data_IF_816328218316
#
_entry.id   IF_816328218316
#
_cell.length_a   1.000
_cell.length_b   1.000
_cell.length_c   1.000
_cell.angle_alpha   90.00
_cell.angle_beta   90.00
_cell.angle_gamma   90.00
#
_symmetry.space_group_name_H-M   'P 1'
#
loop_
_entity.id
_entity.type
_entity.pdbx_description
1 polymer ?
#
# COMPACT_ATOMS: atom_id res chain seq x y z
N UNK A 1 -3.65 -10.96 6.83
CA UNK A 1 -4.85 -12.46 5.82
C UNK A 1 -5.49 -11.52 3.99
N UNK A 2 -5.97 -10.66 3.68
CA UNK A 2 -6.24 -9.76 3.09
C UNK A 2 -5.59 -9.66 1.80
N UNK A 3 -4.53 -9.40 1.70
CA UNK A 3 -3.55 -8.80 1.06
C UNK A 3 -2.94 -10.85 0.44
N UNK A 4 -3.13 -11.82 1.35
CA UNK A 4 -2.66 -12.83 0.67
C UNK A 4 -3.68 -13.42 -0.55
N UNK A 5 -5.24 -12.86 0.17
CA UNK A 5 -6.65 -13.64 -1.24
C UNK A 5 -6.56 -12.76 -2.24
N UNK A 6 -5.61 -11.73 -2.63
CA UNK A 6 -5.71 -10.83 -3.55
C UNK A 6 -4.38 -11.30 -4.12
N UNK A 7 -3.51 -11.64 -3.75
CA UNK A 7 -2.58 -11.87 -4.40
C UNK A 7 -2.96 -13.43 -5.05
N UNK A 8 -3.24 -14.29 -4.25
CA UNK A 8 -3.83 -15.45 -4.95
C UNK A 8 -4.42 -15.36 -6.19
N UNK A 9 -5.09 -14.51 -6.32
CA UNK A 9 -5.94 -14.14 -7.31
C UNK A 9 -5.71 -13.56 -8.37
N UNK A 10 -4.31 -12.48 -8.10
CA UNK A 10 -3.17 -11.95 -9.35
C UNK A 10 -2.66 -12.97 -9.70
N UNK A 11 -2.52 -13.89 -9.09
CA UNK A 11 -1.60 -15.12 -9.57
C UNK A 11 -1.94 -16.08 -10.42
N UNK A 12 -3.41 -16.44 -10.38
CA UNK A 12 -4.59 -17.25 -11.39
C UNK A 12 -4.49 -16.52 -12.22
N UNK A 13 -4.85 -15.48 -12.81
CA UNK A 13 -4.65 -14.42 -13.52
C UNK A 13 -3.64 -14.62 -14.75
N UNK A 14 -2.59 -14.69 -14.03
CA UNK A 14 -1.35 -14.52 -14.65
C UNK A 14 -0.94 -15.56 -15.33
N UNK A 15 -1.33 -16.30 -14.57
CA UNK A 15 -1.60 -18.60 -14.50
C UNK A 15 -2.42 -18.44 -16.15
N UNK A 16 -3.23 -18.08 -15.98
CA UNK A 16 -4.38 -18.10 -17.34
C UNK A 16 -4.29 -17.69 -18.71
N UNK A 17 -3.89 -16.44 -18.13
CA UNK A 17 -3.16 -15.41 -19.18
C UNK A 17 -1.93 -16.54 -20.43
N UNK A 18 -0.92 -16.81 -19.11
CA UNK A 18 0.26 -17.64 -19.97
C UNK A 18 -0.55 -18.84 -20.72
N UNK A 19 -1.46 -19.81 -20.00
CA UNK A 19 -2.24 -20.95 -20.86
C UNK A 19 -3.00 -20.62 -22.17
N UNK A 20 -3.61 -19.05 -21.82
CA UNK A 20 -4.28 -19.04 -23.25
C UNK A 20 -3.28 -18.40 -24.17
N UNK A 21 -1.97 -18.16 -23.85
CA UNK A 21 -0.79 -17.58 -24.83
C UNK A 21 -0.49 -18.90 -25.65
N UNK A 22 -0.43 -19.66 -24.83
CA UNK A 22 -0.04 -21.38 -24.66
C UNK A 22 -0.66 -21.67 -25.70
N UNK A 23 -2.12 -21.51 -25.75
CA UNK A 23 -3.06 -21.88 -26.52
C UNK A 23 -3.17 -21.71 -27.65
N UNK A 24 -3.16 -20.13 -27.65
CA UNK A 24 -3.41 -19.53 -28.98
C UNK A 24 -2.20 -19.78 -30.07
N UNK A 25 -0.77 -19.89 -29.45
CA UNK A 25 0.29 -20.31 -30.19
C UNK A 25 0.72 -21.62 -29.87
N UNK A 26 0.70 -22.60 -30.18
CA UNK A 26 1.54 -24.18 -30.45
C UNK A 26 2.47 -23.84 -30.62
N UNK A 27 3.28 -24.32 -30.22
CA UNK A 27 5.34 -24.47 -30.75
C UNK A 27 4.51 -25.11 -31.77
N UNK A 28 5.06 -24.38 -33.21
CA UNK A 28 4.84 -25.25 -34.42
C UNK A 28 6.11 -26.16 -34.48
N UNK A 29 5.73 -27.26 -34.11
CA UNK A 29 6.21 -29.02 -33.87
C UNK A 29 5.77 -29.90 -34.83
N UNK A 30 6.34 -29.20 -36.27
CA UNK A 30 6.35 -29.75 -37.41
C UNK A 30 7.76 -31.12 -36.95
N UNK A 31 7.46 -32.30 -36.24
CA UNK A 31 8.82 -33.30 -36.64
C UNK A 31 9.34 -33.16 -37.57
N UNK A 32 10.52 -33.20 -37.45
CA UNK A 32 11.84 -33.34 -38.54
C UNK A 32 12.15 -34.64 -38.23
N UNK A 33 11.17 -35.31 -39.34
CA UNK A 33 11.14 -37.01 -39.23
C UNK A 33 11.76 -37.51 -40.60
N UNK A 34 12.39 -37.04 -40.69
CA UNK A 34 13.78 -37.44 -42.29
C UNK A 34 14.62 -36.16 -41.98
N UNK A 35 15.92 -37.27 -42.33
CA UNK A 35 17.91 -36.62 -42.57
C UNK A 35 17.55 -35.97 -43.80
N UNK A 36 18.26 -34.85 -44.42
CA UNK A 36 18.32 -34.29 -45.51
C UNK A 36 18.82 -35.19 -46.43
N UNK A 37 20.16 -36.33 -45.80
CA UNK A 37 20.82 -37.02 -46.76
C UNK A 37 20.07 -38.55 -47.06
N UNK A 38 18.67 -38.94 -46.39
CA UNK A 38 17.82 -40.02 -46.22
C UNK A 38 16.91 -39.24 -47.51
N UNK A 39 16.26 -37.99 -47.86
CA UNK A 39 15.49 -37.36 -48.44
C UNK A 39 16.43 -37.45 -49.92
N UNK A 40 17.58 -37.16 -49.69
CA UNK A 40 18.62 -37.33 -51.17
C UNK A 40 18.55 -38.54 -51.84
N UNK A 41 18.78 -39.47 -50.87
CA UNK A 41 18.45 -40.75 -51.15
C UNK A 41 17.22 -41.59 -51.86
N UNK A 42 16.30 -41.23 -50.68
CA UNK A 42 15.03 -41.10 -51.53
C UNK A 42 14.55 -40.14 -52.51
N UNK A 43 14.79 -39.97 -53.08
CA UNK A 43 14.95 -38.98 -54.62
C UNK A 43 15.33 -39.49 -55.56
N UNK A 44 16.95 -40.13 -55.46
CA UNK A 44 17.28 -41.13 -56.40
C UNK A 44 16.95 -42.31 -56.36
N UNK A 45 16.28 -42.98 -55.41
CA UNK A 45 15.58 -44.23 -55.71
C UNK A 45 14.07 -44.37 -56.06
N UNK A 46 13.95 -43.18 -56.32
CA UNK A 46 12.82 -42.88 -57.36
C UNK A 46 10.88 -43.25 -56.30
N UNK A 47 11.20 -42.86 -54.82
CA UNK A 47 10.83 -43.31 -53.94
C UNK A 47 9.25 -41.88 -53.38
N UNK A 48 9.88 -40.85 -54.22
CA UNK A 48 9.13 -39.03 -53.80
C UNK A 48 8.36 -39.23 -55.03
N UNK A 49 7.30 -38.59 -54.64
CA UNK A 49 6.16 -38.53 -55.55
C UNK A 49 5.78 -37.13 -55.85
N UNK A 50 5.79 -35.96 -54.88
CA UNK A 50 5.72 -34.80 -54.75
C UNK A 50 6.71 -33.76 -53.48
N UNK A 51 7.47 -33.08 -53.84
CA UNK A 51 7.60 -31.92 -53.26
C UNK A 51 7.28 -30.56 -53.21
N UNK A 52 7.17 -29.81 -52.19
CA UNK A 52 6.75 -28.62 -51.89
C UNK A 52 7.73 -27.98 -51.17
N UNK A 53 8.02 -27.10 -51.73
CA UNK A 53 9.75 -26.25 -51.43
C UNK A 53 9.45 -24.86 -51.06
N UNK A 54 10.03 -25.15 -49.47
CA UNK A 54 9.39 -23.38 -48.86
C UNK A 54 10.87 -22.43 -48.64
N UNK A 55 11.11 -21.74 -48.64
CA UNK A 55 12.14 -21.00 -49.06
C UNK A 55 12.38 -20.14 -47.53
N UNK A 56 13.16 -20.09 -46.36
CA UNK A 56 13.25 -19.52 -45.14
C UNK A 56 14.84 -18.84 -45.47
N UNK A 57 14.89 -17.56 -45.97
CA UNK A 57 16.42 -16.58 -45.30
C UNK A 57 17.61 -17.58 -46.25
N UNK A 58 17.61 -18.62 -45.13
CA UNK A 58 18.94 -19.46 -45.13
C UNK A 58 18.87 -20.73 -45.12
N UNK A 59 17.14 -21.79 -45.02
CA UNK A 59 17.18 -22.60 -44.91
C UNK A 59 15.75 -22.92 -45.75
N UNK A 60 15.85 -24.49 -46.79
CA UNK A 60 14.76 -24.53 -47.61
C UNK A 60 13.95 -25.52 -46.41
N UNK A 61 12.48 -25.74 -46.50
CA UNK A 61 11.92 -26.47 -46.06
C UNK A 61 11.20 -27.39 -47.11
N UNK A 62 11.38 -28.73 -47.40
CA UNK A 62 10.60 -29.58 -48.08
C UNK A 62 10.47 -30.11 -47.23
N UNK A 63 8.97 -30.31 -47.78
CA UNK A 63 7.34 -31.35 -47.72
C UNK A 63 7.31 -31.93 -48.28
N UNK A 64 7.38 -33.40 -48.48
CA UNK A 64 7.86 -34.45 -49.20
C UNK A 64 6.93 -35.59 -49.28
N UNK A 65 6.52 -35.99 -50.52
CA UNK A 65 5.25 -36.69 -50.24
C UNK A 65 5.72 -37.85 -51.23
N UNK A 66 6.01 -39.06 -50.52
CA UNK A 66 6.01 -40.56 -50.85
C UNK A 66 5.52 -41.31 -51.69
N UNK A 67 5.81 -41.75 -52.51
CA UNK A 67 4.81 -42.97 -53.48
C UNK A 67 3.59 -43.57 -52.91
N UNK A 68 4.28 -43.96 -51.29
CA UNK A 68 3.55 -45.11 -50.50
C UNK A 68 1.93 -43.43 -49.56
N UNK A 69 2.61 -42.41 -49.73
CA UNK A 69 1.44 -41.39 -49.47
C UNK A 69 2.19 -40.84 -48.24
N UNK A 70 2.64 -41.24 -47.13
CA UNK A 70 3.49 -40.38 -46.42
C UNK A 70 4.04 -39.42 -46.50
N UNK A 71 3.85 -38.66 -46.09
CA UNK A 71 4.15 -36.78 -46.11
C UNK A 71 5.33 -36.63 -44.72
N UNK A 72 6.36 -36.50 -45.25
CA UNK A 72 7.75 -35.89 -44.35
C UNK A 72 8.21 -34.55 -44.48
N UNK A 73 8.43 -33.72 -43.26
CA UNK A 73 9.30 -32.48 -44.11
C UNK A 73 11.07 -32.62 -43.33
N UNK A 74 11.65 -32.00 -44.35
CA UNK A 74 12.99 -32.13 -44.37
C UNK A 74 13.69 -30.88 -44.34
N UNK A 75 14.38 -30.06 -43.53
CA UNK A 75 15.54 -29.10 -43.63
C UNK A 75 16.68 -29.32 -44.47
N UNK A 76 17.21 -28.72 -45.49
CA UNK A 76 17.94 -28.47 -46.20
C UNK A 76 18.81 -27.38 -46.82
N UNK A 77 19.95 -27.22 -46.84
CA UNK A 77 20.31 -25.79 -47.64
C UNK A 77 19.98 -25.41 -48.81
N UNK A 78 20.21 -24.21 -48.74
CA UNK A 78 19.27 -23.36 -49.70
C UNK A 78 19.96 -23.40 -51.16
N UNK A 79 19.33 -23.82 -52.30
CA UNK A 79 19.98 -23.45 -53.43
C UNK A 79 20.87 -24.73 -53.72
N UNK A 80 20.53 -26.17 -52.99
CA UNK A 80 21.26 -27.31 -53.95
C UNK A 80 20.90 -27.53 -55.40
N UNK A 81 21.49 -26.97 -56.06
CA UNK A 81 21.13 -27.91 -57.53
C UNK A 81 21.49 -29.11 -57.64
N UNK A 82 22.18 -29.93 -57.00
CA UNK A 82 22.07 -31.24 -57.43
C UNK A 82 20.70 -31.71 -57.15
N UNK A 83 20.28 -31.48 -56.32
CA UNK A 83 19.14 -32.04 -55.90
C UNK A 83 18.17 -31.55 -56.86
N UNK A 84 18.06 -30.14 -57.48
CA UNK A 84 16.67 -29.99 -57.95
C UNK A 84 17.11 -30.72 -59.49
N UNK A 85 18.44 -30.88 -60.30
CA UNK A 85 18.50 -31.92 -61.14
C UNK A 85 17.80 -33.38 -60.97
N UNK A 86 18.25 -33.84 -60.11
CA UNK A 86 18.11 -35.20 -59.38
C UNK A 86 16.40 -35.31 -60.05
N UNK A 87 15.66 -34.24 -58.94
CA UNK A 87 13.84 -34.16 -59.22
C UNK A 87 13.58 -34.20 -60.70
N UNK A 88 14.22 -33.78 -61.43
CA UNK A 88 13.75 -33.21 -62.77
C UNK A 88 13.87 -34.44 -63.69
N UNK A 89 14.96 -35.50 -63.50
CA UNK A 89 15.43 -36.76 -64.13
C UNK A 89 14.29 -37.54 -63.08
N UNK A 90 14.04 -37.68 -62.52
CA UNK A 90 13.11 -38.71 -61.83
C UNK A 90 11.10 -37.98 -61.88
N UNK A 91 11.16 -37.24 -62.99
CA UNK A 91 10.01 -36.47 -62.74
C UNK A 91 8.85 -35.88 -62.04
N UNK A 92 10.13 -35.68 -60.64
CA UNK A 92 9.46 -35.40 -59.10
C UNK A 92 8.41 -34.16 -59.23
N UNK A 93 7.04 -34.15 -58.95
CA UNK A 93 6.21 -33.10 -58.96
C UNK A 93 6.68 -32.04 -58.14
N UNK A 94 7.41 -30.81 -58.31
CA UNK A 94 8.07 -29.42 -57.58
C UNK A 94 6.78 -28.69 -57.59
N UNK A 95 6.66 -28.53 -56.84
CA UNK A 95 5.38 -27.13 -56.43
C UNK A 95 5.92 -26.11 -55.45
N UNK A 96 6.32 -24.62 -55.34
CA UNK A 96 6.89 -24.14 -54.63
C UNK A 96 5.42 -23.02 -54.22
N UNK A 97 5.21 -23.11 -52.64
CA UNK A 97 4.46 -22.17 -52.47
C UNK A 97 5.03 -21.11 -51.54
N UNK A 98 4.47 -19.43 -52.02
CA UNK A 98 5.21 -18.93 -51.06
C UNK A 98 5.15 -18.68 -49.45
N UNK A 99 6.16 -18.58 -49.36
CA UNK A 99 6.19 -18.00 -47.46
C UNK A 99 4.80 -17.90 -47.16
N UNK A 100 3.65 -18.56 -45.78
CA UNK A 100 2.84 -17.59 -45.63
C UNK A 100 3.21 -16.63 -44.65
N UNK A 101 2.82 -15.24 -45.60
CA UNK A 101 2.86 -14.03 -45.29
C UNK A 101 2.10 -13.71 -43.76
N UNK A 102 2.22 -13.73 -43.03
CA UNK A 102 1.87 -12.69 -41.42
C UNK A 102 1.32 -12.00 -41.96
N UNK A 103 -0.22 -11.11 -42.37
CA UNK A 103 -0.37 -10.15 -41.91
C UNK A 103 -0.03 -9.31 -41.18
N UNK A 104 0.45 -8.21 -41.16
CA UNK A 104 1.16 -6.98 -40.26
C UNK A 104 0.29 -6.68 -39.50
N UNK A 105 -1.00 -6.55 -39.74
CA UNK A 105 -1.93 -6.32 -38.48
C UNK A 105 -2.10 -7.48 -37.39
N UNK A 106 -1.57 -8.91 -37.76
CA UNK A 106 -1.44 -9.88 -36.56
C UNK A 106 -0.45 -9.71 -35.48
N UNK A 107 0.96 -9.19 -36.12
CA UNK A 107 1.76 -8.39 -35.43
C UNK A 107 1.47 -7.54 -34.71
N UNK A 108 1.16 -6.61 -34.79
CA UNK A 108 0.41 -5.47 -34.15
C UNK A 108 -0.40 -5.53 -33.02
N UNK A 109 -1.27 -6.44 -33.20
CA UNK A 109 -2.79 -6.91 -32.61
C UNK A 109 -1.54 -8.29 -31.32
N UNK A 110 -0.80 -9.13 -31.79
CA UNK A 110 -0.20 -9.54 -30.87
C UNK A 110 0.33 -8.81 -29.45
N UNK A 111 1.04 -7.85 -30.56
CA UNK A 111 2.24 -6.55 -29.24
C UNK A 111 1.15 -6.30 -28.81
N UNK A 112 0.51 -5.15 -28.90
CA UNK A 112 -0.44 -4.27 -28.14
C UNK A 112 -1.72 -4.81 -27.77
N UNK A 113 -2.25 -6.28 -27.97
CA UNK A 113 -3.52 -6.61 -27.09
C UNK A 113 -2.74 -6.58 -25.45
N UNK A 114 -1.59 -6.70 -25.49
CA UNK A 114 -1.09 -7.14 -23.90
C UNK A 114 -0.94 -5.72 -23.23
N UNK A 115 -0.56 -4.91 -23.94
CA UNK A 115 0.23 -3.61 -23.17
C UNK A 115 -1.55 -2.53 -23.16
N UNK A 116 -2.31 -3.34 -23.98
CA UNK A 116 -4.07 -2.02 -24.36
C UNK A 116 -4.32 -2.79 -22.55
N UNK A 117 -4.54 -4.17 -22.42
CA UNK A 117 -4.81 -5.11 -21.46
C UNK A 117 -4.01 -4.39 -19.98
N UNK A 118 -2.92 -4.61 -19.80
CA UNK A 118 -2.28 -3.68 -18.75
C UNK A 118 -2.59 -2.45 -18.28
N UNK A 119 -2.55 -1.77 -19.34
CA UNK A 119 -2.59 -0.16 -19.17
C UNK A 119 -4.45 -0.07 -18.57
N UNK A 120 -5.34 -0.90 -19.60
CA UNK A 120 -6.41 -0.89 -18.89
C UNK A 120 -6.69 -0.62 -17.51
N UNK A 121 -6.18 -2.03 -17.22
CA UNK A 121 -6.06 -2.73 -15.83
C UNK A 121 -5.73 -1.70 -14.85
N UNK A 122 -4.63 -1.38 -14.95
CA UNK A 122 -3.75 -0.11 -14.26
C UNK A 122 -5.11 1.31 -14.37
N UNK A 123 -5.36 1.77 -15.36
CA UNK A 123 -6.66 2.33 -15.38
C UNK A 123 -7.94 2.15 -14.17
N UNK A 124 -8.45 0.51 -14.33
CA UNK A 124 -9.52 0.54 -13.61
C UNK A 124 -9.14 0.06 -12.14
N UNK A 125 -7.48 -0.46 -11.95
CA UNK A 125 -7.25 -0.27 -10.43
C UNK A 125 -7.00 1.06 -10.26
N UNK A 126 -6.81 2.22 -10.29
CA UNK A 126 -6.98 3.38 -10.40
C UNK A 126 -7.99 4.20 -10.10
N UNK A 127 -9.01 3.65 -10.46
CA UNK A 127 -10.26 3.63 -10.61
C UNK A 127 -10.72 3.09 -9.07
N UNK A 128 -10.38 1.96 -9.08
CA UNK A 128 -10.62 1.54 -7.46
C UNK A 128 -9.86 2.01 -6.30
N UNK A 129 -9.16 2.54 -6.51
CA UNK A 129 -8.13 2.93 -5.32
C UNK A 129 -8.98 4.08 -4.55
N UNK A 130 -9.21 5.06 -5.52
CA UNK A 130 -10.03 6.29 -5.24
C UNK A 130 -10.93 6.10 -4.18
N UNK A 131 -11.72 4.95 -3.60
CA UNK A 131 -13.10 4.59 -2.79
C UNK A 131 -11.44 4.39 -1.27
N UNK A 132 -10.54 4.86 -1.29
CA UNK A 132 -9.54 4.40 0.07
C UNK A 132 -8.65 5.91 -0.12
N UNK A 133 -8.71 6.43 -0.33
CA UNK A 133 -8.03 8.11 -0.04
C UNK A 133 -8.01 8.65 1.33
N UNK A 134 -9.15 7.70 1.73
CA UNK A 134 -9.15 8.13 3.28
C UNK A 134 -8.31 8.29 4.22
N UNK A 135 -7.26 7.37 4.08
CA UNK A 135 -6.74 6.50 4.85
C UNK A 135 -5.38 7.02 5.26
N UNK A 136 -5.16 8.27 4.53
CA UNK A 136 -3.90 8.84 3.94
C UNK A 136 -4.02 9.95 5.27
N UNK A 137 -5.09 10.69 4.97
CA UNK A 137 -5.80 12.12 5.46
C UNK A 137 -6.09 11.91 7.69
N UNK A 138 -5.84 10.21 7.51
CA UNK A 138 -6.44 10.03 8.96
C UNK A 138 -5.38 9.74 9.96
N UNK A 139 -4.41 9.85 9.11
CA UNK A 139 -2.30 9.91 10.11
C UNK A 139 -2.32 10.74 11.06
N UNK A 140 -2.90 12.16 11.03
CA UNK A 140 -2.42 13.59 11.64
C UNK A 140 -3.52 13.80 12.72
N UNK A 141 -4.69 13.01 12.47
CA UNK A 141 -5.61 13.04 13.49
C UNK A 141 -5.58 12.99 14.68
N UNK A 142 -5.90 13.31 15.86
CA UNK A 142 -5.75 13.01 17.37
C UNK A 142 -6.45 11.39 17.28
N UNK A 143 -5.83 10.42 18.02
CA UNK A 143 -6.71 9.33 18.87
C UNK A 143 -7.57 9.81 19.62
N UNK A 144 -7.30 11.08 20.67
CA UNK A 144 -8.10 11.60 21.70
C UNK A 144 -9.51 11.20 21.70
N UNK A 145 -9.68 10.45 22.94
CA UNK A 145 -10.93 9.31 23.05
C UNK A 145 -11.52 10.80 23.94
N UNK A 146 -12.96 11.72 22.92
CA UNK A 146 -12.90 12.48 23.44
C UNK A 146 -14.21 11.66 24.81
N UNK A 147 -14.21 11.85 25.90
CA UNK A 147 -15.24 11.18 27.14
C UNK A 147 -16.54 11.77 26.85
N UNK A 148 -17.40 11.49 25.89
CA UNK A 148 -18.51 11.90 26.34
C UNK A 148 -19.54 10.97 26.90
N UNK A 149 -18.87 9.81 27.51
CA UNK A 149 -19.27 8.76 27.90
C UNK A 149 -20.73 9.18 29.41
N UNK A 150 -21.58 9.31 29.43
CA UNK A 150 -22.67 9.38 30.25
C UNK A 150 -22.75 7.77 31.28
N UNK A 151 -21.50 7.49 31.15
CA UNK A 151 -21.52 6.07 31.55
C UNK A 151 -20.69 6.44 33.32
N UNK A 152 -21.29 6.74 33.96
CA UNK A 152 -20.37 6.79 35.41
C UNK A 152 -19.63 8.59 35.47
N UNK A 153 -19.79 9.43 35.50
CA UNK A 153 -19.64 10.58 36.37
C UNK A 153 -18.53 10.32 37.24
N UNK A 154 -17.21 10.15 37.52
CA UNK A 154 -16.34 9.97 38.65
C UNK A 154 -16.15 11.18 39.57
N UNK A 155 -16.36 11.02 40.92
CA UNK A 155 -16.31 12.33 41.75
C UNK A 155 -15.08 12.21 42.34
N UNK A 156 -14.85 13.34 43.78
CA UNK A 156 -13.90 13.08 44.61
C UNK A 156 -14.43 12.77 45.39
N UNK A 157 -15.63 11.87 45.72
CA UNK A 157 -16.05 10.83 46.64
C UNK A 157 -15.66 9.12 46.12
N UNK A 158 -15.49 9.35 44.64
CA UNK A 158 -15.03 8.03 44.49
C UNK A 158 -13.42 7.53 44.84
N UNK A 159 -12.42 9.24 44.74
CA UNK A 159 -11.37 8.96 45.18
C UNK A 159 -11.03 8.62 46.47
N UNK A 160 -10.06 7.64 46.86
CA UNK A 160 -9.91 7.36 48.70
C UNK A 160 -8.45 8.52 48.99
N UNK A 161 -8.56 9.08 49.80
CA UNK A 161 -7.47 10.09 50.46
C UNK A 161 -6.89 11.30 49.51
N UNK A 162 -5.58 11.00 49.46
CA UNK A 162 -5.04 12.34 49.04
C UNK A 162 -5.48 13.78 48.94
N UNK A 163 -6.39 14.12 50.40
CA UNK A 163 -7.11 15.29 50.62
C UNK A 163 -6.14 16.44 51.04
N UNK A 164 -5.13 16.53 50.50
CA UNK A 164 -4.78 17.76 50.49
C UNK A 164 -4.49 17.83 49.15
N UNK A 165 -4.47 17.36 48.22
CA UNK A 165 -4.37 17.34 46.84
C UNK A 165 -5.92 17.55 46.11
N UNK A 166 -6.62 16.81 46.87
CA UNK A 166 -8.32 17.28 46.30
C UNK A 166 -8.87 18.55 46.92
N UNK A 167 -7.82 19.29 47.86
CA UNK A 167 -8.12 20.63 48.63
C UNK A 167 -7.67 21.50 47.22
N UNK A 168 -6.66 21.41 46.72
CA UNK A 168 -5.88 22.29 45.97
C UNK A 168 -7.02 22.12 44.68
N UNK A 169 -7.20 20.85 44.03
CA UNK A 169 -7.88 20.91 42.95
C UNK A 169 -9.42 21.19 43.26
N UNK A 170 -10.65 21.47 44.09
CA UNK A 170 -11.15 22.00 44.12
C UNK A 170 -10.88 23.78 43.76
N UNK A 171 -10.09 24.21 43.66
CA UNK A 171 -9.91 25.49 42.84
C UNK A 171 -10.03 25.58 41.63
N UNK A 172 -9.21 24.50 41.09
CA UNK A 172 -9.16 24.25 39.54
C UNK A 172 -10.90 24.16 38.84
N UNK A 173 -11.99 23.25 40.00
CA UNK A 173 -12.78 22.64 40.10
C UNK A 173 -13.86 24.31 39.82
N UNK A 174 -13.76 24.82 40.71
CA UNK A 174 -14.45 26.44 41.15
C UNK A 174 -14.30 27.07 39.69
N UNK A 175 -12.80 27.30 39.39
CA UNK A 175 -12.64 27.81 38.02
C UNK A 175 -13.10 27.42 36.85
N UNK A 176 -13.57 25.87 36.88
CA UNK A 176 -13.88 25.72 35.38
C UNK A 176 -15.81 25.91 35.77
N UNK A 177 -16.12 26.00 37.06
CA UNK A 177 -17.49 26.19 37.21
C UNK A 177 -17.89 27.49 36.96
N UNK A 178 -16.99 28.36 37.60
CA UNK A 178 -17.82 30.24 37.47
C UNK A 178 -15.67 30.41 37.37
N UNK A 179 -15.97 30.37 35.79
CA UNK A 179 -14.53 31.55 35.05
C UNK A 179 -14.90 32.55 35.11
N UNK A 180 -15.67 33.12 34.84
CA UNK A 180 -16.67 34.80 35.00
C UNK A 180 -15.78 35.83 36.07
N UNK A 181 -16.17 34.68 37.28
CA UNK A 181 -15.99 35.39 39.14
C UNK A 181 -14.36 35.54 38.83
N UNK A 182 -13.62 34.77 38.05
CA UNK A 182 -11.68 34.79 37.90
C UNK A 182 -11.64 35.98 37.24
N UNK A 183 -12.24 35.96 35.83
CA UNK A 183 -11.77 36.64 35.30
C UNK A 183 -12.46 38.29 35.46
N UNK A 184 -13.34 38.78 36.33
CA UNK A 184 -13.67 39.67 36.41
C UNK A 184 -13.02 39.79 37.93
N UNK A 185 -12.16 39.55 38.54
CA UNK A 185 -11.34 39.88 39.83
C UNK A 185 -9.49 39.70 39.22
N UNK A 186 -9.43 39.75 37.77
CA UNK A 186 -8.09 39.51 37.18
C UNK A 186 -7.15 38.57 37.46
N UNK A 187 -7.93 37.74 38.30
CA UNK A 187 -6.60 36.31 38.72
C UNK A 187 -6.44 35.40 37.54
N UNK A 188 -4.98 35.36 37.50
CA UNK A 188 -4.31 34.76 36.51
C UNK A 188 -4.68 33.16 36.84
N UNK A 189 -5.17 32.74 35.77
CA UNK A 189 -5.51 30.71 36.16
C UNK A 189 -4.49 30.29 35.91
N UNK A 190 -3.78 28.82 36.99
CA UNK A 190 -3.23 28.10 36.26
C UNK A 190 -3.21 27.32 35.02
N UNK A 191 -2.39 27.51 33.64
CA UNK A 191 -2.97 26.82 32.41
C UNK A 191 -2.42 25.22 32.19
N UNK A 192 -2.19 24.79 33.38
CA UNK A 192 -2.15 23.27 33.56
C UNK A 192 -1.68 23.11 34.87
N UNK A 193 -2.02 21.90 35.25
CA UNK A 193 -1.58 20.85 36.65
C UNK A 193 -0.67 19.86 36.35
N UNK A 194 0.59 19.56 36.87
CA UNK A 194 1.16 18.43 36.93
C UNK A 194 1.64 17.46 38.15
N UNK A 195 0.69 16.44 38.13
CA UNK A 195 0.00 15.49 39.23
C UNK A 195 1.42 14.12 39.06
N UNK A 196 2.47 14.09 40.05
CA UNK A 196 3.44 13.60 39.77
C UNK A 196 3.61 12.34 41.26
N UNK A 197 4.30 11.55 41.00
CA UNK A 197 4.40 10.43 42.22
C UNK A 197 3.97 8.97 41.65
N UNK A 198 4.32 8.02 42.62
CA UNK A 198 4.57 6.82 41.81
C UNK A 198 3.66 5.89 41.03
N UNK A 199 3.78 5.17 40.28
CA UNK A 199 2.56 4.72 39.33
C UNK A 199 1.69 4.13 40.18
N UNK A 200 0.04 4.07 39.82
CA UNK A 200 -0.84 3.31 40.41
C UNK A 200 -1.69 4.41 41.72
N UNK A 201 -0.59 5.44 41.82
CA UNK A 201 -1.07 6.46 43.10
C UNK A 201 -2.79 7.09 42.77
N UNK A 202 -3.45 6.63 41.77
CA UNK A 202 -4.64 7.33 41.11
C UNK A 202 -4.52 8.51 40.49
N UNK A 203 -3.54 8.87 40.23
CA UNK A 203 -3.20 10.12 39.29
C UNK A 203 -4.04 10.45 38.49
N UNK A 204 -4.45 9.46 37.56
CA UNK A 204 -5.40 9.67 36.08
C UNK A 204 -7.29 9.24 36.75
N UNK A 205 -7.20 8.84 37.84
CA UNK A 205 -8.59 9.06 38.72
C UNK A 205 -8.98 10.10 39.36
N UNK A 206 -8.15 10.64 39.94
CA UNK A 206 -8.31 12.01 40.20
C UNK A 206 -8.73 13.01 39.34
N UNK A 207 -7.56 13.07 37.96
CA UNK A 207 -7.90 14.25 36.74
C UNK A 207 -9.70 13.81 36.30
N UNK A 208 -9.99 12.69 36.02
CA UNK A 208 -11.02 12.36 36.18
C UNK A 208 -11.95 12.88 36.96
N UNK A 209 -12.26 12.70 38.21
CA UNK A 209 -12.85 13.33 39.25
C UNK A 209 -13.02 14.63 38.79
N UNK A 210 -11.81 15.50 39.14
CA UNK A 210 -11.63 17.05 38.30
C UNK A 210 -12.94 17.53 37.42
N UNK A 211 -13.03 16.62 36.53
CA UNK A 211 -13.69 16.71 35.46
C UNK A 211 -15.34 16.57 35.88
N UNK A 212 -15.51 15.51 36.46
CA UNK A 212 -16.58 14.86 36.81
C UNK A 212 -17.05 16.00 37.75
N UNK A 213 -17.04 16.20 38.46
CA UNK A 213 -16.82 17.74 40.22
C UNK A 213 -16.87 18.51 39.27
N UNK A 214 -16.36 19.17 37.82
CA UNK A 214 -16.57 20.27 37.68
C UNK A 214 -17.74 20.59 36.12
N UNK A 215 -18.16 19.11 35.69
CA UNK A 215 -19.19 18.82 34.84
C UNK A 215 -18.38 19.31 33.55
N UNK A 216 -17.55 19.24 32.81
CA UNK A 216 -16.67 19.91 31.74
C UNK A 216 -16.72 18.49 31.02
N UNK A 217 -16.14 18.95 30.20
CA UNK A 217 -15.71 17.46 29.10
C UNK A 217 -14.24 17.18 29.30
N UNK A 218 -13.75 15.60 29.43
CA UNK A 218 -12.64 14.99 29.78
C UNK A 218 -11.72 14.32 28.52
N UNK A 219 -10.92 15.19 28.10
CA UNK A 219 -9.68 14.74 27.00
C UNK A 219 -8.74 13.62 27.16
N UNK A 220 -8.46 12.87 27.24
CA UNK A 220 -7.48 11.87 27.96
C UNK A 220 -6.50 10.97 26.77
N UNK A 221 -5.35 11.19 26.93
CA UNK A 221 -4.34 10.55 25.69
C UNK A 221 -3.11 10.46 26.32
N UNK A 222 -2.30 9.08 25.71
CA UNK A 222 -1.16 9.05 26.54
C UNK A 222 0.04 9.70 25.76
N UNK A 223 0.87 10.49 26.56
CA UNK A 223 2.07 10.76 26.19
C UNK A 223 2.94 10.13 25.01
N UNK A 224 3.05 8.77 24.93
CA UNK A 224 3.27 8.01 24.02
C UNK A 224 3.28 7.40 22.71
N UNK A 225 1.58 8.46 23.20
CA UNK A 225 0.93 7.92 21.29
C UNK A 225 1.33 9.14 20.56
N UNK A 226 2.02 10.28 21.35
CA UNK A 226 2.89 11.49 20.95
C UNK A 226 3.92 10.86 19.85
N UNK A 227 4.62 9.95 19.94
CA UNK A 227 5.58 9.55 19.82
C UNK A 227 5.85 8.31 18.88
N UNK A 228 5.73 8.71 17.68
CA UNK A 228 6.01 7.72 16.47
C UNK A 228 7.21 7.76 15.52
N UNK A 229 7.39 6.26 14.80
CA UNK A 229 7.91 6.46 14.06
C UNK A 229 7.88 7.34 12.78
N UNK A 230 6.98 8.12 12.51
CA UNK A 230 7.09 8.88 11.27
C UNK A 230 7.28 10.71 11.78
N UNK A 231 8.28 11.22 11.26
CA UNK A 231 8.45 13.04 11.23
C UNK A 231 7.55 13.47 11.17
N UNK A 232 6.40 14.33 12.30
CA UNK A 232 5.95 15.16 11.77
C UNK A 232 4.54 14.80 12.65
N UNK A 233 4.51 13.61 12.53
CA UNK A 233 2.48 12.85 13.09
C UNK A 233 2.52 13.50 14.58
N UNK A 234 3.44 13.20 15.38
CA UNK A 234 3.12 13.42 16.78
C UNK A 234 2.65 14.96 16.73
N UNK A 235 3.66 16.65 16.18
CA UNK A 235 2.86 17.59 16.03
C UNK A 235 1.30 17.67 15.50
N UNK A 236 0.94 17.12 14.59
CA UNK A 236 -0.04 17.26 13.99
C UNK A 236 -0.73 16.88 14.73
N UNK A 237 -0.87 15.53 15.75
CA UNK A 237 -1.79 15.19 16.57
C UNK A 237 -1.85 16.41 18.07
N UNK A 238 -0.86 17.00 18.26
CA UNK A 238 -0.89 17.74 19.24
C UNK A 238 -2.11 18.74 18.77
N UNK A 239 -1.69 19.52 17.86
CA UNK A 239 -2.25 20.53 16.97
C UNK A 239 -3.86 19.96 16.98
N UNK A 240 -4.52 19.11 16.39
CA UNK A 240 -5.76 18.29 16.62
C UNK A 240 -6.47 18.50 17.79
N UNK A 241 -5.48 17.82 19.12
CA UNK A 241 -5.83 17.44 20.05
C UNK A 241 -6.90 18.70 20.69
N UNK A 242 -5.85 19.90 20.51
CA UNK A 242 -6.10 21.40 20.93
C UNK A 242 -6.84 22.27 20.23
N UNK A 243 -7.39 21.72 19.02
CA UNK A 243 -8.08 22.29 18.37
C UNK A 243 -9.72 21.96 18.83
N UNK A 244 -9.52 21.04 19.15
CA UNK A 244 -10.71 19.74 19.55
C UNK A 244 -11.19 20.16 21.19
N UNK A 245 -9.62 20.78 21.94
CA UNK A 245 -10.40 21.03 23.07
C UNK A 245 -10.68 22.28 23.42
N UNK A 246 -10.33 23.39 22.00
CA UNK A 246 -10.77 24.43 21.94
C UNK A 246 -12.02 24.84 21.39
N UNK A 247 -12.71 23.83 20.50
CA UNK A 247 -14.38 23.73 20.52
C UNK A 247 -14.88 23.52 21.57
N UNK A 248 -14.42 23.03 22.65
CA UNK A 248 -15.54 22.57 23.81
C UNK A 248 -14.78 22.41 24.62
N UNK A 249 -14.41 23.73 25.01
CA UNK A 249 -14.39 24.90 26.13
C UNK A 249 -15.28 25.53 26.83
N UNK A 250 -15.24 25.06 28.38
CA UNK A 250 -14.48 24.61 28.81
C UNK A 250 -14.34 23.36 29.13
N UNK A 251 -12.69 22.21 29.39
CA UNK A 251 -12.48 21.46 29.43
C UNK A 251 -11.19 21.18 29.95
N UNK A 252 -11.17 19.52 30.24
CA UNK A 252 -9.67 19.19 30.96
C UNK A 252 -9.19 18.39 29.80
N UNK A 253 -7.95 18.40 29.76
CA UNK A 253 -6.89 17.77 28.09
C UNK A 253 -5.89 17.43 29.30
N UNK A 254 -6.24 16.40 29.75
CA UNK A 254 -5.43 14.65 30.49
C UNK A 254 -4.08 14.26 29.43
N UNK A 255 -3.01 14.29 29.89
CA UNK A 255 -1.79 13.80 29.15
C UNK A 255 -0.79 12.88 30.21
N UNK A 256 -1.80 11.80 30.35
CA UNK A 256 -1.10 10.47 30.89
C UNK A 256 0.83 10.64 30.25
N UNK A 257 1.70 10.01 31.20
CA UNK A 257 3.20 9.05 30.47
C UNK A 257 3.68 10.66 29.85
N UNK A 258 3.58 11.81 30.50
CA UNK A 258 3.90 13.03 29.54
C UNK A 258 5.73 13.12 29.77
N UNK A 259 6.03 12.60 30.13
CA UNK A 259 7.90 11.77 30.84
C UNK A 259 7.94 11.30 29.48
N UNK A 260 7.07 10.96 28.45
CA UNK A 260 7.68 9.88 27.09
C UNK A 260 8.04 11.05 26.23
N UNK A 261 7.15 12.17 26.25
CA UNK A 261 7.36 13.22 25.25
C UNK A 261 8.43 14.56 25.66
N UNK A 262 8.77 14.51 27.38
CA UNK A 262 9.60 15.54 27.78
C UNK A 262 11.03 15.15 28.40
N UNK A 263 11.44 13.98 27.81
CA UNK A 263 13.09 13.31 28.27
C UNK A 263 13.91 13.78 27.31
N UNK A 264 14.63 14.97 27.51
CA UNK A 264 15.88 15.33 26.94
C UNK A 264 16.49 14.07 26.95
N UNK A 265 17.26 13.43 25.80
CA UNK A 265 18.74 13.12 25.60
C UNK A 265 19.76 13.74 25.08
N UNK A 266 20.87 13.20 25.54
CA UNK A 266 22.17 13.95 24.93
C UNK A 266 22.29 12.81 23.28
N UNK A 267 23.44 14.01 23.12
CA UNK A 267 24.09 13.79 21.42
C UNK A 267 24.18 12.19 21.22
N UNK A 268 23.22 11.79 20.52
CA UNK A 268 22.96 10.06 19.81
C UNK A 268 22.54 10.30 18.44
N UNK A 269 23.62 10.17 17.74
CA UNK A 269 23.30 10.07 15.65
C UNK A 269 22.21 9.72 15.92
N UNK A 270 21.12 9.81 15.44
CA UNK A 270 19.95 9.08 14.96
C UNK A 270 18.93 10.06 14.86
N UNK A 271 18.13 9.73 13.75
CA UNK A 271 17.28 10.98 13.45
C UNK A 271 15.85 10.70 14.15
N UNK A 272 15.41 9.74 15.29
CA UNK A 272 14.50 9.69 15.87
C UNK A 272 14.43 11.55 17.62
N UNK A 273 15.19 12.09 17.07
CA UNK A 273 15.32 12.98 18.12
C UNK A 273 14.75 14.02 17.76
N UNK A 274 14.66 15.04 16.45
CA UNK A 274 13.93 15.55 15.83
C UNK A 274 12.52 15.53 15.77
N UNK A 275 11.51 13.97 16.00
CA UNK A 275 10.38 14.20 15.91
C UNK A 275 9.89 14.32 17.39
N UNK A 276 10.64 14.18 18.51
CA UNK A 276 10.20 14.34 19.62
C UNK A 276 10.54 15.32 19.80
N UNK A 277 11.61 16.18 20.23
CA UNK A 277 11.37 17.77 19.98
C UNK A 277 10.74 18.85 18.81
N UNK A 278 10.43 18.52 18.22
CA UNK A 278 9.46 18.70 17.31
C UNK A 278 8.21 19.42 18.01
N UNK A 279 7.48 17.78 18.41
CA UNK A 279 6.39 17.20 19.15
C UNK A 279 6.34 18.30 20.60
N UNK A 280 7.21 18.41 21.24
CA UNK A 280 7.51 19.19 22.85
C UNK A 280 7.49 20.55 22.15
N UNK A 281 7.89 21.16 21.17
CA UNK A 281 7.58 22.41 21.20
C UNK A 281 6.67 22.74 20.34
N UNK A 282 6.07 21.89 19.31
CA UNK A 282 4.68 21.98 19.14
C UNK A 282 3.67 22.15 20.59
N UNK A 283 3.51 21.42 21.58
CA UNK A 283 3.03 21.37 23.09
C UNK A 283 2.82 22.37 23.47
N UNK A 284 4.59 23.23 23.83
CA UNK A 284 4.60 24.15 24.64
C UNK A 284 4.17 25.38 23.67
N UNK A 285 4.40 25.51 22.07
CA UNK A 285 3.82 26.75 21.53
C UNK A 285 2.23 26.26 21.87
N UNK A 286 1.37 25.35 21.86
CA UNK A 286 0.01 25.52 21.72
C UNK A 286 -0.18 25.84 23.19
N UNK A 287 0.24 25.41 24.47
CA UNK A 287 0.03 25.94 25.77
C UNK A 287 0.21 27.27 26.25
N UNK A 288 1.48 28.17 25.39
CA UNK A 288 1.76 29.33 25.76
C UNK A 288 0.61 30.21 24.98
N UNK A 289 0.26 29.72 23.80
CA UNK A 289 -1.05 30.14 22.39
C UNK A 289 -2.42 30.21 23.65
N UNK A 290 -2.51 29.33 24.19
CA UNK A 290 -3.45 30.17 25.34
C UNK A 290 -4.13 30.85 25.90
N UNK A 291 -5.08 31.54 25.74
CA UNK A 291 -5.40 33.06 26.55
C UNK A 291 -6.19 32.65 28.09
N UNK A 292 -5.36 33.11 29.00
CA UNK A 292 -5.86 32.20 30.40
C UNK A 292 -7.40 32.27 30.65
N UNK A 293 -7.96 32.72 29.98
CA UNK A 293 -9.72 33.32 30.35
C UNK A 293 -10.03 32.14 29.15
N UNK A 294 -9.46 31.17 28.08
CA UNK A 294 -10.14 30.06 27.39
C UNK A 294 -11.04 29.39 28.25
N UNK A 295 -10.44 29.14 29.34
CA UNK A 295 -11.25 27.51 30.11
C UNK A 295 -11.24 26.80 29.92
N UNK A 296 -9.54 26.18 29.67
CA UNK A 296 -8.83 24.98 29.11
C UNK A 296 -7.93 25.03 30.36
N UNK A 297 -7.63 23.87 31.01
CA UNK A 297 -7.04 22.86 31.74
C UNK A 297 -5.84 22.17 31.14
N UNK A 298 -5.14 21.77 31.23
CA UNK A 298 -4.27 20.45 31.06
C UNK A 298 -3.45 19.85 32.29
#
# INVERSE_FOLDING_TARGET
MKFFKNAAVYLLIILIAIMLIRWANPPATQPLDMDYTKFYNAVVTDQVAEVVISTDDNVNTYEVKTKDGQQHVVLGPSGDTALSQQMLEHNVSMRTNPPATTPWWAGLVTTLLPILLIVGFFFFMMQQSQGGGNRVMQFGKSRAKLVTDEKKKVTFDDVAGADEVKEELEEVVEFLKFPKKFNELGAKIPKGVLLFGPPGTGKTLLARAVAGEAGVPFFSISGSDFVEMFVGVGASRVRDLFEQAKKNAPCIVFIDEIDAVGRQRGAGLGGGHDEREQTLNQLLVEMDGFNGNEGIII
#
